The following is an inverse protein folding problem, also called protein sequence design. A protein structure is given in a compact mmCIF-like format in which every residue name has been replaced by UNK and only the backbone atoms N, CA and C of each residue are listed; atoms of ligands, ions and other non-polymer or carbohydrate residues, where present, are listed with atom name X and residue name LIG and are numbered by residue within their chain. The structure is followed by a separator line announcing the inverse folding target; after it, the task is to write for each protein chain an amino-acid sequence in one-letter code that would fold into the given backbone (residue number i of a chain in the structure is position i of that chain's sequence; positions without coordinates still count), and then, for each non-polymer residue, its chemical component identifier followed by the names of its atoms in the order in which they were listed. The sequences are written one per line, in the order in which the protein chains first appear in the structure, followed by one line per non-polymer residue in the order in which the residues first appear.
data_IF_475590764970
#
_entry.id   IF_475590764970
#
_cell.length_a   1.000
_cell.length_b   1.000
_cell.length_c   1.000
_cell.angle_alpha   90.00
_cell.angle_beta   90.00
_cell.angle_gamma   90.00
#
_symmetry.space_group_name_H-M   'P 1'
#
loop_
_entity.id
_entity.type
_entity.pdbx_description
1 polymer ?
#
# COMPACT_ATOMS: atom_id res chain seq x y z
N UNK A 1 18.63 4.25 5.76
CA UNK A 1 18.08 5.82 5.24
C UNK A 1 17.44 6.12 6.93
N UNK A 2 17.23 7.62 7.01
CA UNK A 2 17.50 8.34 8.26
C UNK A 2 15.90 8.87 8.34
N UNK A 3 15.13 9.20 9.83
CA UNK A 3 13.89 9.98 9.40
C UNK A 3 14.22 11.54 9.51
N UNK A 4 13.59 12.12 8.60
CA UNK A 4 14.08 13.42 8.25
C UNK A 4 13.57 14.34 9.92
N UNK A 5 14.11 15.50 10.02
CA UNK A 5 13.73 16.02 11.12
C UNK A 5 12.28 16.88 10.80
N UNK A 6 11.55 17.49 11.36
CA UNK A 6 10.67 17.83 11.05
C UNK A 6 10.66 19.42 10.42
N UNK A 7 11.95 20.24 10.54
CA UNK A 7 11.95 21.11 9.24
C UNK A 7 12.52 20.88 8.25
N UNK A 8 13.45 19.71 7.83
CA UNK A 8 13.61 18.76 7.03
C UNK A 8 12.40 18.33 6.51
N UNK A 9 11.31 18.02 6.91
CA UNK A 9 10.25 17.62 6.13
C UNK A 9 9.33 18.86 5.38
N UNK A 10 9.39 19.75 6.17
CA UNK A 10 8.46 21.37 6.04
C UNK A 10 9.61 21.65 4.12
N UNK A 11 10.77 21.58 4.79
CA UNK A 11 11.48 22.25 3.67
C UNK A 11 11.35 21.17 2.08
N UNK A 12 10.89 20.01 2.92
CA UNK A 12 10.86 18.88 1.45
C UNK A 12 9.65 18.87 0.72
N UNK A 13 8.42 19.02 2.05
CA UNK A 13 7.33 19.57 1.20
C UNK A 13 7.14 21.21 0.76
N UNK A 14 7.35 22.16 0.91
CA UNK A 14 7.94 23.23 0.02
C UNK A 14 8.91 22.94 -1.16
N UNK A 15 9.94 22.32 -1.24
CA UNK A 15 10.65 21.92 -2.70
C UNK A 15 9.44 20.93 -3.32
N UNK A 16 8.12 20.10 -3.03
CA UNK A 16 7.47 19.07 -3.58
C UNK A 16 6.61 19.84 -4.10
N UNK A 17 5.74 20.88 -3.64
CA UNK A 17 5.12 22.04 -4.35
C UNK A 17 5.70 22.41 -4.99
N UNK A 18 6.66 23.33 -4.88
CA UNK A 18 7.06 24.69 -5.55
C UNK A 18 8.46 24.54 -6.28
N UNK A 19 8.95 23.42 -7.27
CA UNK A 19 10.48 22.85 -7.34
C UNK A 19 10.01 23.01 -8.92
N UNK A 20 10.90 23.76 -10.06
CA UNK A 20 12.28 23.69 -9.02
C UNK A 20 12.34 25.37 -8.08
N UNK A 21 12.93 24.97 -7.13
CA UNK A 21 12.84 26.25 -6.36
C UNK A 21 14.55 26.20 -5.43
N UNK A 22 14.17 27.96 -5.23
CA UNK A 22 15.61 28.20 -4.67
C UNK A 22 15.64 28.14 -3.14
N UNK A 23 17.02 28.39 -2.45
CA UNK A 23 17.28 28.05 -0.83
C UNK A 23 16.59 29.29 -0.43
N UNK A 24 16.30 30.65 -1.26
CA UNK A 24 15.83 32.01 -0.71
C UNK A 24 14.35 31.65 -0.54
N UNK A 25 13.51 31.42 -1.96
CA UNK A 25 12.18 31.23 -1.90
C UNK A 25 11.49 29.76 -1.15
N UNK A 26 12.63 28.79 -0.47
CA UNK A 26 12.16 28.05 0.43
C UNK A 26 12.32 29.06 1.53
N UNK A 27 13.03 29.90 2.08
CA UNK A 27 12.99 30.56 3.74
C UNK A 27 11.83 31.53 3.34
N UNK A 28 11.19 31.93 2.59
CA UNK A 28 10.29 32.60 2.53
C UNK A 28 8.30 32.17 2.75
N UNK A 29 8.84 30.70 2.58
CA UNK A 29 7.67 29.83 2.47
C UNK A 29 7.68 28.83 3.82
N UNK A 30 8.57 28.91 4.23
CA UNK A 30 9.09 28.79 5.66
C UNK A 30 8.21 29.03 6.60
N UNK A 31 6.95 28.92 7.81
CA UNK A 31 6.56 28.98 8.70
C UNK A 31 7.22 29.32 9.65
N UNK A 32 8.33 29.06 10.09
CA UNK A 32 9.41 29.60 11.46
C UNK A 32 10.34 30.21 10.63
N UNK A 33 10.46 30.96 11.23
CA UNK A 33 11.84 32.13 10.61
C UNK A 33 13.04 32.00 10.72
N UNK A 34 13.69 30.75 10.19
CA UNK A 34 15.54 30.49 10.51
C UNK A 34 16.11 31.34 9.17
N UNK A 35 17.70 31.10 9.64
CA UNK A 35 18.46 31.94 8.58
C UNK A 35 18.31 31.28 7.43
N UNK A 36 19.15 31.99 6.24
CA UNK A 36 19.47 31.34 4.91
C UNK A 36 20.42 30.00 4.97
N UNK A 37 21.32 30.37 5.81
CA UNK A 37 22.40 29.26 6.13
C UNK A 37 21.63 28.23 7.24
N UNK A 38 21.00 28.29 7.75
CA UNK A 38 20.25 27.01 8.09
C UNK A 38 19.01 26.38 7.21
N UNK A 39 18.88 27.32 6.18
CA UNK A 39 18.25 26.36 5.53
C UNK A 39 18.78 25.55 4.28
N UNK A 40 19.94 26.02 4.22
CA UNK A 40 20.74 25.69 2.87
C UNK A 40 21.90 24.36 3.58
N UNK A 41 21.93 24.59 5.08
CA UNK A 41 22.52 23.20 5.75
C UNK A 41 21.49 21.98 5.68
N UNK A 42 20.19 22.49 5.74
CA UNK A 42 19.02 21.64 5.75
C UNK A 42 18.86 20.69 4.42
N UNK A 43 18.76 22.04 3.39
CA UNK A 43 18.84 21.14 1.95
C UNK A 43 19.77 20.27 1.84
N UNK A 44 21.14 20.73 1.97
CA UNK A 44 22.43 19.91 1.98
C UNK A 44 22.22 18.87 2.45
N UNK A 45 21.45 18.63 3.77
CA UNK A 45 21.53 17.37 3.90
C UNK A 45 20.36 16.37 3.63
N UNK A 46 19.29 17.18 3.15
CA UNK A 46 18.22 16.47 2.23
C UNK A 46 19.18 15.93 0.64
N UNK A 47 19.57 16.54 0.25
CA UNK A 47 20.49 16.26 -1.01
C UNK A 47 21.49 14.78 -0.45
N UNK A 48 22.43 14.86 0.21
CA UNK A 48 23.18 14.36 0.76
C UNK A 48 22.65 12.66 1.16
N UNK A 49 21.21 12.82 1.49
CA UNK A 49 20.30 11.58 2.11
C UNK A 49 19.43 11.33 0.54
N UNK A 50 19.75 12.06 -0.46
CA UNK A 50 19.08 11.44 -2.21
C UNK A 50 17.36 12.11 -2.15
N UNK A 51 17.16 13.31 -1.09
CA UNK A 51 15.77 13.26 -1.29
C UNK A 51 15.64 14.15 -2.34
N UNK A 52 16.19 15.21 -2.55
CA UNK A 52 16.82 16.49 -3.35
C UNK A 52 17.48 16.12 -4.65
N UNK A 53 17.35 17.23 -5.63
CA UNK A 53 18.43 17.07 -6.74
C UNK A 53 18.66 18.66 -6.78
N UNK A 54 19.61 19.20 -7.38
CA UNK A 54 20.25 20.89 -7.33
C UNK A 54 20.72 20.62 -9.21
N UNK A 55 19.83 21.74 -9.44
CA UNK A 55 20.05 22.29 -11.29
C UNK A 55 20.62 23.53 -10.88
N UNK A 56 21.60 23.86 -11.64
CA UNK A 56 22.41 25.38 -12.04
C UNK A 56 23.38 25.66 -11.13
N UNK A 57 23.79 26.97 -11.24
CA UNK A 57 24.99 27.24 -10.55
C UNK A 57 25.12 29.02 -9.32
N UNK A 58 26.03 28.65 -8.99
CA UNK A 58 25.89 29.70 -7.68
C UNK A 58 24.71 30.24 -7.32
N UNK A 59 24.32 31.88 -7.53
CA UNK A 59 22.69 32.09 -7.40
C UNK A 59 21.58 31.35 -8.23
N UNK A 60 21.93 30.90 -8.94
CA UNK A 60 20.65 30.18 -9.88
C UNK A 60 20.47 28.76 -9.08
N UNK A 61 20.86 28.21 -8.10
CA UNK A 61 20.94 26.63 -7.80
C UNK A 61 19.11 26.72 -6.78
N UNK A 62 18.86 25.89 -8.47
CA UNK A 62 17.15 25.03 -7.72
C UNK A 62 17.38 24.12 -7.40
N UNK A 63 16.39 23.36 -6.49
CA UNK A 63 16.08 22.37 -5.94
C UNK A 63 14.66 21.87 -6.57
N UNK A 64 14.59 20.18 -6.71
CA UNK A 64 13.62 19.34 -6.96
C UNK A 64 13.78 18.11 -5.95
N UNK A 65 12.19 17.70 -5.68
CA UNK A 65 12.54 16.61 -5.16
C UNK A 65 12.68 15.20 -5.95
N UNK A 66 13.80 14.31 -5.65
CA UNK A 66 14.26 13.09 -6.39
C UNK A 66 12.69 12.36 -6.32
N UNK A 67 12.68 10.77 -6.74
CA UNK A 67 11.39 10.13 -6.73
C UNK A 67 11.37 9.00 -5.45
N UNK A 68 12.87 8.96 -5.30
CA UNK A 68 13.12 8.34 -3.36
C UNK A 68 12.59 9.70 -2.57
N UNK A 69 12.86 10.20 -2.84
CA UNK A 69 12.21 11.27 -1.97
C UNK A 69 11.06 12.34 -2.13
N UNK A 70 10.15 11.55 -2.81
CA UNK A 70 8.90 11.52 -2.85
C UNK A 70 8.20 10.38 -2.03
N UNK A 71 8.59 9.24 -2.30
CA UNK A 71 8.61 8.21 -1.97
C UNK A 71 8.64 8.02 -0.27
N UNK A 72 9.16 8.33 0.29
CA UNK A 72 9.29 8.78 1.66
C UNK A 72 8.89 9.83 2.18
N UNK A 73 8.36 10.51 1.62
CA UNK A 73 8.13 11.83 2.27
C UNK A 73 6.74 11.89 3.13
N UNK A 74 7.08 12.18 4.71
CA UNK A 74 6.49 11.89 5.62
C UNK A 74 5.17 12.65 5.17
N UNK A 75 4.05 12.28 4.49
CA UNK A 75 2.84 13.47 4.31
C UNK A 75 1.87 12.56 5.44
N UNK A 76 1.34 14.01 6.04
CA UNK A 76 -0.20 13.67 6.78
C UNK A 76 -1.44 13.50 5.69
N UNK A 77 -2.03 12.28 5.74
CA UNK A 77 -2.81 12.03 4.62
C UNK A 77 -4.38 12.41 4.88
N UNK A 78 -4.56 12.83 6.16
CA UNK A 78 -5.75 13.56 6.58
C UNK A 78 -5.65 15.06 5.89
N UNK A 79 -4.61 15.64 6.46
CA UNK A 79 -3.63 17.04 6.16
C UNK A 79 -4.45 17.19 4.30
N UNK A 80 -3.45 16.21 4.35
CA UNK A 80 -3.33 16.43 2.52
C UNK A 80 -5.02 16.12 1.80
N UNK A 81 -5.79 14.90 2.41
CA UNK A 81 -7.25 15.55 1.90
C UNK A 81 -8.09 15.74 2.40
N UNK A 82 -7.65 16.63 3.08
CA UNK A 82 -8.74 17.94 3.55
C UNK A 82 -8.59 18.81 2.90
N UNK A 83 -7.93 18.78 1.78
CA UNK A 83 -7.81 20.02 0.55
C UNK A 83 -9.11 19.43 -0.30
N UNK A 84 -9.60 19.68 -0.96
CA UNK A 84 -10.78 19.48 -2.36
C UNK A 84 -9.34 18.75 -3.46
N UNK A 85 -10.12 17.75 -4.31
CA UNK A 85 -9.10 17.32 -4.97
C UNK A 85 -8.42 18.15 -6.00
N UNK A 86 -8.80 18.74 -6.39
CA UNK A 86 -8.82 20.04 -7.64
C UNK A 86 -7.52 20.74 -7.12
N UNK A 87 -7.70 21.24 -6.07
CA UNK A 87 -6.55 22.12 -5.72
C UNK A 87 -5.81 21.94 -4.48
N UNK A 88 -4.90 20.37 -4.88
CA UNK A 88 -3.95 19.20 -4.06
C UNK A 88 -3.00 19.52 -5.32
N UNK A 89 -2.12 19.68 -4.90
CA UNK A 89 -0.68 19.67 -5.57
C UNK A 89 -0.68 18.50 -6.04
N UNK A 90 -1.24 17.52 -6.94
CA UNK A 90 -1.56 16.30 -7.43
C UNK A 90 -0.67 16.24 -8.86
N UNK A 91 -0.12 14.70 -8.72
CA UNK A 91 0.43 13.75 -10.12
C UNK A 91 -1.11 13.61 -10.65
N UNK A 92 -1.10 13.82 -11.88
CA UNK A 92 -2.52 13.42 -12.58
C UNK A 92 -2.29 12.52 -13.04
N UNK A 93 -1.07 11.98 -13.42
CA UNK A 93 -0.40 10.68 -14.50
C UNK A 93 0.55 9.76 -13.68
N UNK A 94 0.28 8.10 -14.36
CA UNK A 94 1.30 7.34 -13.75
C UNK A 94 3.00 7.41 -14.07
N UNK A 95 3.38 6.61 -12.79
CA UNK A 95 4.94 7.30 -13.17
C UNK A 95 5.85 6.06 -13.35
N UNK A 96 6.51 5.73 -14.89
CA UNK A 96 7.01 4.04 -15.09
C UNK A 96 8.22 4.32 -14.34
N UNK A 97 8.63 5.41 -14.11
CA UNK A 97 9.80 5.67 -13.36
C UNK A 97 10.13 5.04 -12.02
N UNK A 98 8.48 4.82 -11.28
CA UNK A 98 8.57 4.80 -10.10
C UNK A 98 8.98 3.55 -9.53
N UNK A 99 8.63 2.24 -10.31
CA UNK A 99 8.90 1.12 -9.97
C UNK A 99 10.53 0.73 -10.05
N UNK A 100 11.48 1.22 -11.44
CA UNK A 100 12.75 1.04 -11.45
C UNK A 100 13.54 1.84 -10.78
N UNK A 101 12.62 2.72 -9.52
CA UNK A 101 14.10 3.80 -8.72
C UNK A 101 13.02 3.52 -7.16
N UNK A 102 12.27 2.51 -6.76
CA UNK A 102 12.44 1.74 -5.79
C UNK A 102 13.67 0.88 -5.47
N UNK A 103 14.33 0.95 -3.93
CA UNK A 103 14.81 0.42 -3.29
C UNK A 103 14.10 -0.91 -2.88
N UNK A 104 15.51 -2.14 -2.92
CA UNK A 104 14.83 -3.19 -2.36
C UNK A 104 14.77 -3.47 -1.09
N UNK A 105 14.51 -1.71 -0.35
CA UNK A 105 13.80 -2.30 0.55
C UNK A 105 13.14 -1.24 1.37
N UNK A 106 12.12 -0.83 2.10
CA UNK A 106 10.89 0.07 1.81
C UNK A 106 11.62 0.69 3.56
N UNK A 107 11.86 -0.16 4.56
CA UNK A 107 11.75 0.14 6.03
C UNK A 107 12.62 0.49 6.40
N UNK A 108 12.94 1.80 7.14
CA UNK A 108 13.93 2.45 8.26
C UNK A 108 14.16 0.70 8.89
N UNK A 109 15.79 1.12 9.78
CA UNK A 109 16.14 -0.07 10.46
C UNK A 109 15.14 -0.21 11.51
N UNK A 110 14.97 0.79 11.88
CA UNK A 110 14.07 0.49 13.53
C UNK A 110 12.38 0.12 12.96
N UNK A 111 11.74 0.67 12.00
CA UNK A 111 10.76 0.00 11.55
C UNK A 111 10.65 -1.61 11.22
N UNK A 112 12.12 -1.75 10.22
CA UNK A 112 12.26 -3.06 10.09
C UNK A 112 12.84 -4.03 11.51
N UNK A 113 13.34 -3.42 12.20
CA UNK A 113 13.06 -4.22 13.34
C UNK A 113 12.45 -4.78 13.85
N UNK A 114 11.06 -3.82 14.44
CA UNK A 114 9.66 -3.89 15.05
C UNK A 114 8.77 -4.87 14.17
N UNK A 115 9.14 -5.18 12.71
CA UNK A 115 8.28 -6.21 11.96
C UNK A 115 9.16 -7.67 12.18
N UNK A 116 10.74 -7.68 12.11
CA UNK A 116 11.17 -8.80 13.01
C UNK A 116 10.88 -9.29 14.37
N UNK A 117 10.57 -8.45 14.80
CA UNK A 117 10.33 -8.94 16.58
C UNK A 117 8.98 -9.08 16.67
N UNK A 118 7.91 -8.46 15.43
CA UNK A 118 6.39 -9.11 15.17
C UNK A 118 6.32 -10.73 15.13
N UNK A 119 7.39 -10.91 13.77
CA UNK A 119 7.23 -11.82 13.17
C UNK A 119 8.12 -12.96 14.16
N UNK A 120 9.11 -12.56 14.99
CA UNK A 120 9.20 -13.57 16.20
C UNK A 120 8.21 -14.15 17.09
N UNK A 121 7.82 -12.88 17.78
CA UNK A 121 6.42 -13.07 18.53
C UNK A 121 5.26 -14.05 17.85
N UNK A 122 5.22 -13.63 16.84
CA UNK A 122 3.87 -14.99 15.52
C UNK A 122 4.66 -16.52 15.55
N UNK A 123 6.01 -16.54 15.53
CA UNK A 123 6.36 -17.52 15.77
C UNK A 123 5.90 -18.50 16.97
N UNK A 124 6.38 -17.31 17.86
CA UNK A 124 6.11 -17.78 19.33
C UNK A 124 4.94 -18.54 19.73
N UNK A 125 3.75 -17.80 19.30
CA UNK A 125 2.63 -18.00 19.46
C UNK A 125 2.39 -19.38 18.61
N UNK A 126 2.60 -19.55 17.58
CA UNK A 126 2.50 -20.82 16.82
C UNK A 126 3.56 -22.35 17.24
N UNK A 127 4.38 -22.04 17.86
CA UNK A 127 5.26 -23.20 18.25
C UNK A 127 4.43 -24.08 18.71
N UNK A 128 3.29 -24.56 19.59
CA UNK A 128 2.49 -25.55 20.42
C UNK A 128 1.00 -25.98 19.78
N UNK A 129 0.65 -25.08 18.89
CA UNK A 129 -0.34 -24.92 18.61
C UNK A 129 -0.78 -26.34 18.23
N UNK A 130 -2.30 -27.06 18.71
CA UNK A 130 -2.85 -28.24 18.25
C UNK A 130 -3.42 -27.94 16.85
N UNK A 131 -3.42 -28.92 15.82
CA UNK A 131 -4.47 -28.60 14.29
C UNK A 131 -5.51 -27.88 14.42
N UNK A 132 -6.23 -28.48 15.47
CA UNK A 132 -7.51 -27.83 15.87
C UNK A 132 -7.56 -26.33 16.02
N UNK A 133 -6.44 -26.17 17.09
CA UNK A 133 -6.55 -24.64 17.38
C UNK A 133 -6.28 -23.75 16.13
N UNK A 134 -5.08 -24.50 15.46
CA UNK A 134 -4.56 -24.10 13.92
C UNK A 134 -5.90 -23.23 13.11
N UNK A 135 -6.59 -24.49 12.60
CA UNK A 135 -7.90 -23.85 11.98
C UNK A 135 -8.72 -23.40 12.57
N UNK A 136 -8.63 -23.64 14.05
CA UNK A 136 -9.93 -22.07 14.41
C UNK A 136 -9.15 -20.73 14.52
N UNK A 137 -7.99 -20.50 14.62
CA UNK A 137 -7.20 -19.60 14.42
C UNK A 137 -7.24 -18.97 12.62
N UNK A 138 -7.29 -19.74 11.88
CA UNK A 138 -7.05 -19.37 10.30
C UNK A 138 -8.60 -19.07 10.24
N UNK A 139 -9.61 -19.85 10.73
CA UNK A 139 -10.85 -19.22 10.82
C UNK A 139 -11.33 -17.94 10.99
N UNK A 140 -10.96 -17.83 12.23
CA UNK A 140 -11.26 -16.15 12.52
C UNK A 140 -10.66 -15.35 12.24
N UNK A 141 -9.42 -15.69 11.40
CA UNK A 141 -8.52 -14.82 10.65
C UNK A 141 -9.08 -14.83 9.19
N UNK A 142 -9.61 -15.60 8.47
CA UNK A 142 -9.69 -15.33 6.83
C UNK A 142 -11.59 -14.66 7.21
N UNK A 143 -12.51 -14.97 8.57
CA UNK A 143 -13.31 -14.22 8.48
C UNK A 143 -13.06 -12.23 8.55
N UNK A 144 -12.29 -12.45 9.65
CA UNK A 144 -11.99 -10.92 9.69
C UNK A 144 -11.36 -10.53 8.60
N UNK A 145 -11.07 -11.01 7.74
CA UNK A 145 -10.05 -10.19 6.89
C UNK A 145 -10.78 -10.14 5.57
N UNK A 146 -11.70 -11.42 4.97
CA UNK A 146 -12.94 -11.56 4.35
C UNK A 146 -13.74 -10.12 4.52
N UNK A 147 -14.54 -9.76 5.93
CA UNK A 147 -15.39 -8.56 5.98
C UNK A 147 -14.89 -7.34 5.87
N UNK A 148 -13.03 -7.17 6.35
CA UNK A 148 -12.77 -5.77 6.64
C UNK A 148 -12.21 -5.66 4.99
N UNK A 149 -11.48 -6.33 4.25
CA UNK A 149 -11.57 -6.13 2.74
C UNK A 149 -12.67 -5.81 2.00
N UNK A 150 -13.68 -6.54 2.74
CA UNK A 150 -15.00 -5.98 1.56
C UNK A 150 -15.38 -4.77 2.23
N UNK A 151 -15.56 -4.48 3.30
CA UNK A 151 -15.71 -3.33 4.43
C UNK A 151 -14.90 -2.10 3.66
N UNK A 152 -13.92 -2.18 3.44
CA UNK A 152 -13.07 -1.18 2.51
C UNK A 152 -13.42 -0.32 1.41
N UNK A 153 -14.39 -1.42 0.64
CA UNK A 153 -14.85 -0.93 -0.34
C UNK A 153 -15.80 -0.68 -0.57
N UNK A 154 -16.90 -0.64 0.75
CA UNK A 154 -18.05 -0.10 0.89
C UNK A 154 -19.28 -1.35 1.16
N UNK A 155 -18.86 -2.39 1.64
CA UNK A 155 -19.80 -3.93 1.90
C UNK A 155 -20.08 -3.07 2.97
N UNK A 156 -21.70 -3.86 3.47
CA UNK A 156 -21.90 -3.08 4.22
C UNK A 156 -22.32 -4.25 5.49
N UNK A 157 -22.03 -5.50 5.25
CA UNK A 157 -21.46 -6.86 5.95
C UNK A 157 -21.19 -6.35 7.84
N UNK A 158 -21.99 -6.85 8.64
CA UNK A 158 -21.12 -6.75 10.14
C UNK A 158 -20.36 -7.51 9.88
N UNK A 159 -19.11 -7.83 11.17
CA UNK A 159 -18.42 -9.17 11.22
C UNK A 159 -19.63 -9.99 11.56
N UNK A 160 -20.34 -9.78 12.28
CA UNK A 160 -21.60 -10.95 12.84
C UNK A 160 -21.95 -11.44 11.78
N UNK A 161 -22.80 -10.55 10.64
CA UNK A 161 -22.95 -11.31 9.32
C UNK A 161 -22.48 -12.14 8.43
N UNK A 162 -20.79 -11.92 8.36
CA UNK A 162 -19.67 -12.17 7.92
C UNK A 162 -19.68 -13.76 7.99
N UNK A 163 -19.52 -13.64 9.72
CA UNK A 163 -19.42 -14.72 10.35
C UNK A 163 -20.41 -16.09 9.64
N UNK A 164 -21.36 -15.78 10.25
CA UNK A 164 -22.74 -16.33 10.05
C UNK A 164 -23.10 -16.78 8.37
N UNK A 165 -22.66 -15.98 7.87
CA UNK A 165 -22.50 -15.94 5.94
C UNK A 165 -21.41 -17.17 5.88
N UNK A 166 -20.21 -17.42 6.50
CA UNK A 166 -19.13 -18.14 5.82
C UNK A 166 -19.17 -19.39 6.77
N UNK A 167 -19.46 -19.86 8.47
CA UNK A 167 -20.00 -21.14 8.96
C UNK A 167 -21.16 -21.24 8.62
N UNK A 168 -22.00 -20.58 8.99
CA UNK A 168 -23.29 -21.50 8.63
C UNK A 168 -24.04 -21.40 6.91
N UNK A 169 -23.65 -20.47 6.03
CA UNK A 169 -23.87 -20.35 4.88
C UNK A 169 -25.46 -19.24 4.82
N UNK A 170 -25.21 -18.69 5.64
CA UNK A 170 -26.73 -17.99 6.38
C UNK A 170 -26.39 -15.94 5.75
N UNK A 171 -27.00 -16.03 4.79
CA UNK A 171 -26.85 -14.14 4.66
C UNK A 171 -27.77 -13.79 5.29
N UNK A 172 -27.19 -12.12 5.46
CA UNK A 172 -28.26 -11.29 5.82
C UNK A 172 -29.27 -10.64 5.19
N UNK A 173 -30.32 -10.73 5.83
CA UNK A 173 -31.82 -10.46 4.66
C UNK A 173 -31.63 -9.03 3.69
N UNK A 174 -31.50 -7.86 4.78
CA UNK A 174 -31.17 -6.94 4.11
C UNK A 174 -30.19 -6.50 3.22
N UNK A 175 -29.30 -7.57 2.75
CA UNK A 175 -27.64 -6.80 2.25
C UNK A 175 -27.77 -7.67 0.71
N UNK A 176 -27.40 -6.86 -0.24
CA UNK A 176 -27.56 -7.88 -1.54
C UNK A 176 -26.73 -9.04 -1.97
N UNK A 177 -27.21 -9.70 -2.50
CA UNK A 177 -26.37 -11.25 -3.62
C UNK A 177 -24.85 -10.55 -3.37
N UNK A 178 -24.76 -9.35 -4.10
CA UNK A 178 -22.95 -9.18 -4.57
C UNK A 178 -22.40 -8.96 -3.13
N UNK A 179 -22.94 -8.84 -2.32
CA UNK A 179 -21.99 -8.24 -1.17
C UNK A 179 -21.58 -9.30 -0.51
N UNK A 180 -22.70 -10.38 0.00
CA UNK A 180 -22.19 -11.51 0.16
C UNK A 180 -21.51 -12.56 -0.52
N UNK A 181 -21.30 -12.62 -2.21
CA UNK A 181 -20.46 -12.83 -2.79
C UNK A 181 -18.91 -12.59 -3.10
N UNK A 182 -18.73 -11.05 -2.81
CA UNK A 182 -17.81 -10.17 -2.18
C UNK A 182 -16.73 -10.94 -1.14
N UNK A 183 -17.48 -11.41 0.13
CA UNK A 183 -17.11 -11.77 1.27
C UNK A 183 -16.61 -12.78 0.47
N UNK A 184 -17.81 -13.90 0.28
CA UNK A 184 -17.40 -15.39 0.20
C UNK A 184 -16.17 -15.68 -1.13
N UNK A 185 -16.19 -15.14 -2.64
CA UNK A 185 -14.63 -14.83 -2.67
C UNK A 185 -13.61 -14.99 -2.36
N UNK A 186 -13.66 -13.66 -1.39
CA UNK A 186 -12.15 -13.02 -0.39
C UNK A 186 -11.66 -14.59 0.62
N UNK A 187 -12.99 -15.44 0.90
CA UNK A 187 -12.84 -16.65 1.95
C UNK A 187 -12.18 -17.76 0.45
N UNK A 188 -12.69 -17.88 -0.74
CA UNK A 188 -12.03 -18.91 -1.38
C UNK A 188 -10.78 -18.57 -2.21
N UNK A 189 -10.77 -17.51 -2.09
CA UNK A 189 -9.25 -16.46 -3.04
C UNK A 189 -8.71 -16.88 -1.54
N UNK A 190 -8.50 -16.57 -0.28
CA UNK A 190 -7.72 -16.79 0.48
C UNK A 190 -7.46 -18.08 0.56
N UNK A 191 -8.16 -19.52 1.07
CA UNK A 191 -7.77 -20.61 0.60
C UNK A 191 -7.11 -21.34 -0.59
N UNK A 192 -6.92 -20.63 -1.72
CA UNK A 192 -6.09 -20.82 -2.97
C UNK A 192 -4.56 -20.10 -2.07
N UNK A 193 -4.58 -19.00 -1.88
CA UNK A 193 -3.31 -18.56 -1.52
C UNK A 193 -2.78 -19.51 -0.78
N UNK A 194 -3.40 -20.06 0.63
CA UNK A 194 -2.86 -21.75 1.48
C UNK A 194 -2.82 -22.67 0.37
N UNK A 195 -3.02 -22.93 -0.25
CA UNK A 195 -3.01 -24.23 -1.15
C UNK A 195 -1.85 -23.78 -1.74
N UNK A 196 -1.26 -23.01 -2.38
CA UNK A 196 -0.56 -22.45 -3.17
C UNK A 196 0.72 -21.70 -2.72
N UNK A 197 1.37 -21.75 -1.38
CA UNK A 197 2.19 -20.74 -0.79
C UNK A 197 3.27 -21.13 -1.79
N UNK A 198 4.02 -22.15 -2.22
CA UNK A 198 5.33 -22.18 -2.91
C UNK A 198 5.49 -21.73 -4.12
N UNK A 199 4.11 -21.39 -5.21
CA UNK A 199 4.66 -20.23 -5.85
C UNK A 199 4.12 -18.80 -5.58
N UNK A 200 3.72 -18.79 -4.48
CA UNK A 200 3.75 -16.89 -3.71
C UNK A 200 5.80 -16.86 -3.32
N UNK A 201 5.79 -17.72 -2.85
CA UNK A 201 7.20 -17.69 -2.50
C UNK A 201 8.24 -17.90 -3.34
N UNK A 202 7.84 -18.13 -4.38
CA UNK A 202 8.92 -17.80 -5.96
C UNK A 202 8.57 -16.53 -6.50
N UNK A 203 7.54 -15.79 -5.65
CA UNK A 203 7.35 -14.31 -6.63
C UNK A 203 5.70 -14.30 -7.37
N UNK A 204 5.44 -13.01 -7.29
CA UNK A 204 4.42 -13.09 -8.49
C UNK A 204 5.21 -12.64 -9.65
N UNK A 205 3.84 -12.77 -10.26
CA UNK A 205 3.80 -12.58 -12.08
C UNK A 205 1.85 -12.05 -12.32
N UNK A 206 1.86 -12.46 -13.62
CA UNK A 206 0.68 -11.73 -14.46
C UNK A 206 -0.24 -12.81 -14.35
N UNK A 207 -0.10 -14.31 -14.03
CA UNK A 207 -0.74 -15.08 -14.10
C UNK A 207 -1.35 -15.48 -12.45
N UNK A 208 -0.42 -15.25 -11.81
CA UNK A 208 -0.99 -15.41 -10.34
C UNK A 208 -1.60 -14.38 -9.19
N UNK A 209 -1.46 -13.11 -10.14
CA UNK A 209 -2.22 -11.98 -10.07
C UNK A 209 -3.94 -12.03 -10.37
N UNK A 210 -3.95 -12.19 -11.90
CA UNK A 210 -5.07 -12.47 -12.58
C UNK A 210 -5.73 -13.68 -12.25
N UNK A 211 -5.17 -14.88 -11.36
CA UNK A 211 -6.21 -15.85 -10.84
C UNK A 211 -6.46 -15.23 -9.58
N UNK A 212 -5.70 -14.96 -8.65
CA UNK A 212 -6.29 -13.87 -7.30
C UNK A 212 -7.62 -13.32 -7.78
N UNK A 213 -6.93 -12.16 -8.95
CA UNK A 213 -8.48 -11.48 -8.97
C UNK A 213 -9.48 -12.16 -9.28
N UNK A 214 -9.87 -12.88 -10.71
CA UNK A 214 -10.13 -13.84 -10.92
C UNK A 214 -11.29 -14.44 -10.20
N UNK A 215 -10.83 -15.06 -8.76
CA UNK A 215 -11.40 -15.32 -8.01
C UNK A 215 -12.13 -14.69 -6.79
N UNK A 216 -11.66 -13.70 -6.70
CA UNK A 216 -12.26 -12.00 -6.02
C UNK A 216 -13.47 -11.58 -6.41
N UNK A 217 -13.35 -11.57 -7.84
CA UNK A 217 -14.86 -11.14 -8.68
C UNK A 217 -15.60 -12.35 -9.26
N UNK A 218 -15.06 -13.52 -9.24
CA UNK A 218 -16.51 -14.29 -9.57
C UNK A 218 -18.05 -14.22 -9.46
N UNK A 219 -18.59 -14.17 -10.19
CA UNK A 219 -19.96 -14.17 -9.99
C UNK A 219 -20.38 -12.40 -10.04
N UNK A 220 -19.53 -11.79 -10.16
CA UNK A 220 -19.73 -9.74 -9.68
C UNK A 220 -20.31 -9.29 -10.60
N UNK A 221 -19.97 -9.52 -11.95
CA UNK A 221 -20.02 -9.15 -13.33
C UNK A 221 -18.71 -8.55 -13.82
N UNK A 222 -17.68 -8.85 -13.52
CA UNK A 222 -16.57 -8.13 -13.87
C UNK A 222 -15.63 -8.95 -14.52
N UNK A 223 -15.36 -8.69 -15.58
CA UNK A 223 -14.61 -8.83 -17.03
C UNK A 223 -13.04 -8.82 -16.29
N UNK A 224 -13.11 -10.46 -16.68
CA UNK A 224 -11.23 -11.30 -16.23
C UNK A 224 -10.30 -10.37 -17.06
N UNK A 225 -9.28 -10.32 -16.60
CA UNK A 225 -7.61 -10.28 -17.33
C UNK A 225 -7.54 -8.50 -17.25
N UNK A 226 -6.74 -8.66 -17.61
CA UNK A 226 -6.31 -7.26 -18.03
C UNK A 226 -7.55 -5.87 -18.31
N UNK A 227 -7.45 -5.17 -18.23
CA UNK A 227 -8.86 -4.04 -18.86
C UNK A 227 -8.33 -3.72 -20.29
N UNK A 228 -9.11 -3.58 -20.96
CA UNK A 228 -9.43 -2.76 -21.84
C UNK A 228 -9.56 -0.68 -22.20
N UNK A 229 -10.68 -0.62 -20.99
CA UNK A 229 -11.68 0.67 -21.02
C UNK A 229 -10.85 1.04 -19.82
N UNK A 230 -10.99 2.59 -19.99
CA UNK A 230 -10.73 3.32 -18.48
C UNK A 230 -11.37 2.89 -17.14
N UNK A 231 -10.96 2.88 -16.30
CA UNK A 231 -11.01 3.78 -15.14
C UNK A 231 -10.92 4.62 -14.18
N UNK A 232 -11.62 5.23 -13.65
CA UNK A 232 -11.28 6.54 -12.72
C UNK A 232 -11.31 6.00 -10.79
N UNK A 233 -10.54 6.90 -9.96
CA UNK A 233 -11.09 6.44 -8.73
C UNK A 233 -11.35 7.95 -8.18
N UNK A 234 -12.15 7.46 -7.55
CA UNK A 234 -12.88 8.37 -7.10
C UNK A 234 -12.49 9.13 -5.94
N UNK A 235 -12.74 10.13 -5.47
CA UNK A 235 -11.70 11.65 -4.55
C UNK A 235 -10.20 11.82 -5.18
N UNK A 236 -9.65 11.39 -5.93
CA UNK A 236 -8.48 11.82 -6.40
C UNK A 236 -8.48 12.28 -7.86
N UNK A 237 -7.62 13.37 -7.99
CA UNK A 237 -6.83 13.67 -9.48
C UNK A 237 -5.91 12.97 -10.50
N UNK A 238 -5.89 12.06 -9.58
CA UNK A 238 -4.90 11.07 -10.34
C UNK A 238 -5.88 10.05 -11.31
N UNK A 239 -5.25 10.04 -12.37
CA UNK A 239 -5.54 9.09 -13.92
C UNK A 239 -4.85 7.96 -13.64
N UNK A 240 -5.61 6.43 -13.61
CA UNK A 240 -4.75 5.25 -14.08
C UNK A 240 -4.63 4.83 -15.51
N UNK A 241 -3.82 4.55 -15.91
CA UNK A 241 -3.52 3.42 -17.21
C UNK A 241 -4.24 3.54 -17.72
N UNK A 242 -4.82 3.86 -19.15
CA UNK A 242 -5.67 3.40 -20.20
C UNK A 242 -5.60 2.22 -21.08
N UNK A 243 -4.29 2.41 -21.63
CA UNK A 243 -3.80 1.33 -22.60
C UNK A 243 -3.29 0.15 -22.08
N UNK A 244 -4.07 -1.01 -22.70
CA UNK A 244 -3.35 -2.22 -22.05
C UNK A 244 -1.94 -2.63 -22.01
N UNK A 245 -1.26 -2.13 -22.68
CA UNK A 245 -0.40 -2.63 -23.27
C UNK A 245 0.90 -1.61 -21.93
N UNK A 246 0.72 -0.43 -21.94
CA UNK A 246 1.24 0.22 -20.75
C UNK A 246 0.68 -0.44 -19.61
N UNK A 247 -0.27 -0.76 -19.61
CA UNK A 247 -0.77 -1.79 -18.38
C UNK A 247 0.20 -3.07 -17.65
N UNK A 248 0.71 -3.51 -19.04
CA UNK A 248 1.46 -4.74 -19.63
C UNK A 248 2.72 -4.80 -18.49
N UNK A 249 3.27 -3.14 -18.99
CA UNK A 249 4.42 -2.84 -18.65
C UNK A 249 4.78 -2.33 -17.92
N UNK A 250 3.66 -2.13 -17.45
CA UNK A 250 3.58 -1.32 -15.83
C UNK A 250 3.75 -2.42 -14.86
N UNK A 251 2.87 -3.60 -14.65
CA UNK A 251 3.06 -4.50 -14.01
C UNK A 251 4.26 -5.47 -13.67
N UNK A 252 4.81 -5.49 -15.24
CA UNK A 252 6.38 -6.17 -15.58
C UNK A 252 6.70 -5.14 -14.64
N UNK A 253 7.42 -3.98 -14.99
CA UNK A 253 8.34 -2.81 -14.21
C UNK A 253 7.85 -3.55 -12.59
N UNK A 254 6.38 -3.50 -11.83
CA UNK A 254 6.33 -3.33 -10.69
C UNK A 254 6.83 -4.93 -9.85
N UNK A 255 6.32 -5.99 -11.01
CA UNK A 255 7.17 -7.48 -10.22
C UNK A 255 8.24 -7.42 -10.33
N UNK A 256 9.08 -7.09 -11.30
CA UNK A 256 10.80 -6.46 -11.34
C UNK A 256 11.13 -5.97 -9.95
N UNK A 257 10.33 -4.97 -9.69
CA UNK A 257 10.57 -4.27 -8.67
C UNK A 257 10.09 -5.18 -7.04
N UNK A 258 8.97 -5.77 -7.04
CA UNK A 258 8.87 -7.02 -6.32
C UNK A 258 10.20 -8.10 -6.13
N UNK A 259 10.33 -8.16 -7.01
CA UNK A 259 11.56 -9.28 -6.74
C UNK A 259 12.68 -9.25 -6.52
N UNK A 260 13.23 -7.47 -6.54
CA UNK A 260 13.80 -7.22 -5.97
C UNK A 260 14.54 -6.98 -4.84
N UNK A 261 12.96 -7.09 -4.00
CA UNK A 261 13.02 -6.98 -2.40
C UNK A 261 13.92 -7.62 -1.76
N UNK A 262 14.53 -6.99 -0.53
CA UNK A 262 15.04 -8.30 0.46
C UNK A 262 14.74 -8.57 1.41
N UNK A 263 13.58 -8.33 1.65
CA UNK A 263 12.69 -8.94 2.73
C UNK A 263 10.94 -9.26 2.43
N UNK A 264 10.16 -9.67 2.99
CA UNK A 264 8.61 -10.06 2.53
C UNK A 264 7.95 -9.16 2.55
N UNK A 265 8.34 -8.13 3.87
CA UNK A 265 7.43 -7.26 4.46
C UNK A 265 7.26 -6.12 2.96
N UNK A 266 8.76 -5.47 2.32
CA UNK A 266 9.14 -4.87 0.92
C UNK A 266 8.04 -5.67 0.04
N UNK A 267 7.99 -6.79 -0.26
CA UNK A 267 7.48 -7.29 -1.42
C UNK A 267 5.96 -6.91 -1.26
N UNK A 268 5.31 -7.16 0.43
CA UNK A 268 4.34 -7.00 0.06
C UNK A 268 3.68 -6.18 0.13
N UNK A 269 4.27 -5.04 0.91
CA UNK A 269 3.92 -3.66 0.73
C UNK A 269 3.65 -2.85 -0.76
N UNK A 270 4.87 -3.54 -1.37
CA UNK A 270 5.06 -3.01 -2.58
C UNK A 270 4.15 -3.45 -3.65
N UNK A 271 3.20 -4.66 -3.20
CA UNK A 271 2.51 -5.18 -4.01
C UNK A 271 1.35 -5.00 -3.72
N UNK A 272 0.64 -4.29 -2.65
CA UNK A 272 -0.29 -3.47 -2.22
C UNK A 272 -0.43 -2.23 -2.72
N UNK A 273 0.70 -1.52 -3.01
CA UNK A 273 1.04 -0.50 -3.41
C UNK A 273 0.88 -0.23 -5.07
N UNK A 274 1.82 -1.18 -5.57
CA UNK A 274 1.52 -0.98 -6.85
C UNK A 274 0.33 -1.58 -7.77
N UNK A 275 -0.07 -2.58 -7.36
CA UNK A 275 -1.42 -3.34 -8.17
C UNK A 275 -2.71 -2.21 -7.87
N UNK A 276 -2.35 -1.27 -6.35
CA UNK A 276 -3.32 -0.29 -6.48
C UNK A 276 -3.28 0.98 -7.18
N UNK A 277 -1.84 1.20 -7.55
CA UNK A 277 -1.85 2.34 -8.74
C UNK A 277 -1.81 2.35 -9.89
N UNK A 278 -1.52 1.02 -10.40
CA UNK A 278 -1.58 0.60 -11.79
C UNK A 278 -3.44 0.09 -12.25
N UNK A 279 -3.69 -0.38 -11.55
CA UNK A 279 -5.80 -0.08 -11.46
C UNK A 279 -5.42 -1.58 -13.13
N UNK A 280 -5.17 -2.43 -12.68
CA UNK A 280 -5.18 -3.57 -14.41
C UNK A 280 -6.55 -3.94 -14.50
N UNK A 281 -6.84 -4.09 -13.78
CA UNK A 281 -8.51 -4.98 -13.60
C UNK A 281 -9.71 -3.77 -13.91
N UNK A 282 -11.02 -3.84 -14.65
CA UNK A 282 -12.21 -3.32 -14.05
C UNK A 282 -12.94 -2.76 -12.92
N UNK A 283 -12.56 -3.94 -11.98
CA UNK A 283 -12.97 -3.87 -10.44
C UNK A 283 -12.11 -4.45 -10.13
N UNK A 284 -12.39 -4.36 -7.95
CA UNK A 284 -11.44 -5.43 -7.76
C UNK A 284 -9.85 -5.57 -7.18
N UNK A 285 -9.49 -4.09 -7.86
CA UNK A 285 -8.00 -4.58 -7.59
C UNK A 285 -7.55 -3.93 -6.61
N UNK A 286 -8.38 -3.42 -5.33
CA UNK A 286 -7.67 -2.65 -3.85
C UNK A 286 -7.92 -4.02 -3.19
N UNK A 287 -9.02 -4.94 -3.36
CA UNK A 287 -8.95 -5.92 -2.97
C UNK A 287 -7.84 -7.47 -3.41
N UNK A 288 -7.66 -7.35 -4.79
CA UNK A 288 -6.21 -7.83 -5.11
C UNK A 288 -5.07 -7.61 -4.45
N UNK A 289 -5.13 -6.80 -4.85
CA UNK A 289 -4.16 -5.88 -3.67
C UNK A 289 -3.61 -6.15 -2.59
N UNK A 290 -4.75 -6.12 -1.73
CA UNK A 290 -4.16 -6.78 -0.12
C UNK A 290 -4.00 -7.89 -0.03
N UNK A 291 -4.95 -9.17 -1.01
CA UNK A 291 -4.75 -10.28 -0.81
C UNK A 291 -3.50 -11.06 -1.48
N UNK A 292 -2.76 -10.56 -2.38
CA UNK A 292 -1.42 -10.64 -2.90
C UNK A 292 -0.48 -10.36 -1.68
N UNK A 293 -0.65 -9.28 -1.29
CA UNK A 293 0.15 -8.78 -0.21
C UNK A 293 0.09 -9.84 1.11
N UNK A 294 -0.59 -10.25 1.08
CA UNK A 294 -0.99 -11.53 2.51
C UNK A 294 -0.35 -12.85 2.18
N UNK A 295 -0.34 -12.86 0.74
CA UNK A 295 0.15 -14.03 -0.14
C UNK A 295 1.32 -13.95 -0.17
N UNK A 296 2.09 -12.83 -0.27
CA UNK A 296 3.87 -13.19 -0.03
C UNK A 296 3.95 -13.24 1.29
N UNK A 297 3.52 -12.18 2.36
CA UNK A 297 3.98 -12.53 3.63
C UNK A 297 3.53 -14.14 4.08
N UNK A 298 2.48 -14.70 3.91
CA UNK A 298 2.27 -15.99 4.31
C UNK A 298 2.77 -17.21 3.83
N UNK A 299 2.91 -16.69 2.36
CA UNK A 299 4.13 -17.91 1.68
C UNK A 299 6.09 -17.79 2.34
N UNK A 300 6.28 -17.04 3.32
CA UNK A 300 7.27 -16.37 3.83
C UNK A 300 7.24 -16.68 5.54
N UNK A 301 6.36 -17.20 5.89
CA UNK A 301 5.64 -17.60 7.55
C UNK A 301 5.68 -16.52 7.88
N UNK A 302 5.36 -15.32 7.26
CA UNK A 302 5.12 -13.92 8.10
C UNK A 302 3.95 -14.01 8.66
N UNK A 303 2.90 -13.02 9.62
CA UNK A 303 1.84 -12.87 9.85
C UNK A 303 1.22 -11.92 8.88
N UNK A 304 0.18 -11.98 8.58
CA UNK A 304 -0.88 -11.81 7.56
C UNK A 304 -1.78 -10.37 8.26
N UNK A 305 -1.88 -9.79 7.42
CA UNK A 305 -2.84 -8.34 7.50
C UNK A 305 -4.19 -8.61 8.10
N UNK A 306 -4.33 -8.47 8.35
CA UNK A 306 -6.33 -8.56 8.81
C UNK A 306 -6.97 -6.92 8.55
N UNK A 307 -6.12 -6.04 8.36
CA UNK A 307 -6.82 -4.64 8.01
C UNK A 307 -7.48 -4.02 9.76
N UNK A 308 -7.96 -5.38 10.21
CA UNK A 308 -9.23 -5.04 11.45
C UNK A 308 -9.25 -4.01 12.10
N UNK A 309 -8.33 -2.98 12.69
CA UNK A 309 -8.25 -1.86 13.07
C UNK A 309 -7.88 -0.68 12.08
N UNK A 310 -8.22 -1.21 10.92
CA UNK A 310 -7.48 0.37 10.03
C UNK A 310 -9.01 1.02 9.74
N UNK A 311 -9.11 2.20 10.02
CA UNK A 311 -10.35 3.24 9.48
C UNK A 311 -10.62 3.16 7.95
N UNK A 312 -12.00 2.95 7.21
CA UNK A 312 -12.20 3.25 5.83
C UNK A 312 -11.46 4.37 5.60
N UNK A 313 -11.52 5.35 5.77
CA UNK A 313 -11.17 6.90 5.77
C UNK A 313 -9.57 7.02 5.43
N UNK A 314 -8.94 6.55 6.57
CA UNK A 314 -7.86 6.35 7.07
C UNK A 314 -7.06 5.77 5.85
N UNK A 315 -7.58 4.73 5.32
CA UNK A 315 -7.09 3.81 4.01
C UNK A 315 -6.88 4.42 3.48
N UNK A 316 -8.16 4.87 2.80
CA UNK A 316 -8.31 5.72 1.81
C UNK A 316 -7.56 6.98 1.26
N UNK A 317 -7.21 7.93 2.28
CA UNK A 317 -6.54 9.00 2.40
C UNK A 317 -5.16 8.41 2.42
N UNK A 318 -4.69 7.48 2.40
CA UNK A 318 -3.57 7.00 2.78
C UNK A 318 -3.00 6.17 1.29
N UNK A 319 -4.09 5.59 0.54
CA UNK A 319 -3.71 5.20 -1.26
C UNK A 319 -4.13 6.99 -2.35
N UNK A 320 -5.05 7.44 -1.72
CA UNK A 320 -4.95 9.13 -2.32
C UNK A 320 -3.25 9.65 -2.35
N UNK A 321 -2.51 10.27 -1.37
CA UNK A 321 -1.59 10.07 -1.04
C UNK A 321 -0.71 9.55 -1.96
N UNK A 322 -0.51 8.28 -2.15
CA UNK A 322 0.31 7.35 -2.54
C UNK A 322 0.10 7.56 -4.39
N UNK A 323 -1.73 7.56 -4.79
CA UNK A 323 -1.71 7.44 -6.36
C UNK A 323 -1.35 9.25 -6.12
N UNK A 324 -1.23 10.46 -5.49
CA UNK A 324 -1.12 12.06 -6.01
C UNK A 324 0.28 12.04 -6.24
N UNK A 325 0.95 11.86 -4.83
CA UNK A 325 2.32 12.30 -4.30
C UNK A 325 2.81 11.15 -4.66
N UNK A 326 2.99 9.75 -4.80
CA UNK A 326 3.75 8.69 -4.46
C UNK A 326 4.41 8.67 -3.30
N UNK A 327 4.01 9.02 -2.49
CA UNK A 327 4.75 9.11 -1.03
C UNK A 327 3.89 7.48 -0.38
N UNK A 328 4.80 7.03 -0.01
CA UNK A 328 4.47 5.23 0.61
C UNK A 328 3.54 5.50 1.96
N UNK A 329 4.48 7.05 3.06
CA UNK A 329 4.53 7.10 4.11
C UNK A 329 3.37 6.29 4.90
N UNK A 330 2.43 7.02 4.55
CA UNK A 330 1.11 6.66 5.32
C UNK A 330 0.28 5.43 5.04
N UNK A 331 0.89 4.82 4.00
CA UNK A 331 0.20 3.50 3.49
C UNK A 331 1.33 1.87 4.39
N UNK A 332 2.70 2.85 4.30
CA UNK A 332 3.33 2.59 5.18
C UNK A 332 3.05 2.00 6.75
N UNK A 333 3.08 3.72 7.22
CA UNK A 333 1.92 3.22 8.82
C UNK A 333 0.92 2.34 8.86
N UNK A 334 0.40 2.38 8.11
CA UNK A 334 -0.71 1.12 7.85
C UNK A 334 -0.13 0.19 8.26
N UNK A 335 0.44 -0.28 7.38
CA UNK A 335 1.25 -1.73 7.14
C UNK A 335 1.53 -2.40 8.54
N UNK A 336 2.35 -1.44 9.03
CA UNK A 336 3.51 -1.34 10.28
C UNK A 336 2.35 -1.76 11.79
N UNK A 337 1.34 -1.19 11.52
CA UNK A 337 0.84 -1.05 12.91
C UNK A 337 -0.73 -2.66 12.44
N UNK A 338 -0.86 -2.74 11.21
CA UNK A 338 -1.30 -3.69 10.72
C UNK A 338 -1.00 -4.94 11.05
N UNK A 339 0.96 -5.02 10.60
CA UNK A 339 1.27 -5.96 10.98
C UNK A 339 1.66 -6.61 12.58
N UNK A 340 2.24 -5.30 13.28
CA UNK A 340 1.88 -5.52 14.54
C UNK A 340 1.00 -6.19 15.55
N UNK A 341 -0.23 -5.35 14.71
CA UNK A 341 -1.77 -5.85 15.43
C UNK A 341 -1.72 -7.52 15.04
N UNK A 342 -1.70 -7.95 14.14
CA UNK A 342 -1.79 -9.48 13.54
C UNK A 342 -0.91 -10.48 14.56
N UNK A 343 0.48 -9.45 14.29
CA UNK A 343 1.70 -10.32 14.65
C UNK A 343 0.96 -10.68 16.07
N UNK A 344 0.69 -9.58 16.86
CA UNK A 344 -0.13 -9.86 18.80
C UNK A 344 -1.22 -10.73 18.81
N UNK A 345 -2.05 -10.76 17.69
CA UNK A 345 -3.84 -10.93 17.89
C UNK A 345 -4.57 -12.36 17.16
N UNK A 346 -2.91 -12.86 16.32
CA UNK A 346 -3.37 -14.13 15.51
C UNK A 346 -2.41 -15.36 15.74
N UNK A 347 -2.85 -16.32 16.23
CA UNK A 347 -1.42 -17.18 16.75
C UNK A 347 -0.63 -18.15 15.50
N UNK A 348 -1.88 -18.24 14.33
CA UNK A 348 -0.99 -19.03 13.38
C UNK A 348 -1.95 -19.21 12.02
N UNK A 349 -1.65 -18.65 10.44
CA UNK A 349 -2.67 -18.84 9.39
C UNK A 349 -1.79 -19.85 8.35
#
# INVERSE_FOLDING_TARGET
MQPLTKRQEDIAFIILRNQPVSSSEISEHLKEKVSLVTVKRDVTALRMAGYVTASGKGRSVAYAITSIGRLFLPIDAHQYCAVEPDARPASKRFDFELFPAIPPTLFFSEERAALDRATGSYHERSRDMSKALHEKELERFVIELSWKSSKIEGNTYTLLDTERLIRDGVRAPDHSPAEALMILNHKTAFDFVLSNKDVFKKGIGRATVEEVHRLLVHGLGVERGIRSRPVGIIGTAYQPLDNPHRIREALDGSYAAIHRAEDPYTSALLSLAAISYIQPFEDGNKRTARLVANALLVAHDCAPLSYRSVGEVEYREAMIVFYEVRSIHPLKHIFIGQYEFAAGHYASV
#
